data_IF_996335473764
#
_entry.id   IF_996335473764
#
_cell.length_a   1.000
_cell.length_b   1.000
_cell.length_c   1.000
_cell.angle_alpha   90.00
_cell.angle_beta   90.00
_cell.angle_gamma   90.00
#
_symmetry.space_group_name_H-M   'P 1'
#
loop_
_entity.id
_entity.type
_entity.pdbx_description
1 polymer ?
#
# COMPACT_ATOMS: atom_id res chain seq x y z
N UNK A 1 0.83 -11.01 -15.60
CA UNK A 1 1.58 -9.42 -15.48
C UNK A 1 0.18 -8.95 -16.09
N UNK A 2 -0.45 -7.68 -15.70
CA UNK A 2 -0.80 -6.76 -16.60
C UNK A 2 0.21 -5.76 -17.17
N UNK A 3 0.30 -5.24 -18.14
CA UNK A 3 1.81 -4.49 -18.36
C UNK A 3 1.27 -3.07 -19.00
N UNK A 4 0.03 -2.82 -18.96
CA UNK A 4 -0.46 -1.31 -19.52
C UNK A 4 -1.39 -1.04 -18.51
N UNK A 5 -0.97 -0.50 -17.39
CA UNK A 5 -2.25 -0.32 -16.75
C UNK A 5 -1.72 1.27 -15.46
N UNK A 6 -2.38 2.15 -15.78
CA UNK A 6 -2.83 3.54 -15.24
C UNK A 6 -2.91 3.98 -13.93
N UNK A 7 -2.37 4.58 -12.83
CA UNK A 7 -3.12 5.14 -11.98
C UNK A 7 -3.97 6.08 -11.92
N UNK A 8 -5.25 6.43 -11.62
CA UNK A 8 -6.18 7.22 -11.68
C UNK A 8 -5.84 9.15 -11.17
N UNK A 9 -4.75 8.81 -10.35
CA UNK A 9 -3.78 10.01 -9.94
C UNK A 9 -2.71 9.57 -9.58
N UNK A 10 -1.71 10.97 -9.73
CA UNK A 10 -0.31 10.48 -9.01
C UNK A 10 -0.31 10.87 -7.17
N UNK A 11 -1.42 10.91 -6.48
CA UNK A 11 -1.23 10.69 -5.00
C UNK A 11 -2.11 10.02 -4.71
N UNK A 12 -1.32 9.22 -3.60
CA UNK A 12 -2.05 8.11 -2.66
C UNK A 12 -3.35 8.57 -2.48
N UNK A 13 -3.80 9.95 -1.98
CA UNK A 13 -5.72 10.30 -1.24
C UNK A 13 -6.31 10.56 -2.19
N UNK A 14 -5.98 11.38 -3.94
CA UNK A 14 -6.41 11.48 -4.53
C UNK A 14 -7.24 9.97 -5.12
N UNK A 15 -5.83 8.86 -5.75
CA UNK A 15 -6.14 7.67 -5.98
C UNK A 15 -7.57 6.93 -4.77
N UNK A 16 -7.19 7.05 -3.51
CA UNK A 16 -7.90 5.84 -2.84
C UNK A 16 -9.62 6.89 -2.92
N UNK A 17 -9.55 7.98 -3.56
CA UNK A 17 -10.98 8.38 -3.64
C UNK A 17 -11.84 7.59 -4.78
N UNK A 18 -11.12 7.04 -5.30
CA UNK A 18 -11.65 6.40 -7.01
C UNK A 18 -11.28 4.55 -6.93
N UNK A 19 -10.33 4.51 -5.85
CA UNK A 19 -9.47 3.02 -6.16
C UNK A 19 -10.99 2.12 -5.74
N UNK A 20 -10.78 1.90 -4.31
CA UNK A 20 -11.69 0.79 -3.74
C UNK A 20 -13.59 1.31 -3.85
N UNK A 21 -13.89 2.20 -4.30
CA UNK A 21 -15.56 2.57 -4.43
C UNK A 21 -16.34 3.06 -5.72
N UNK A 22 -17.13 3.06 -5.78
CA UNK A 22 -18.26 3.73 -7.17
C UNK A 22 -17.77 4.65 -7.70
N UNK A 23 -16.96 5.80 -7.26
CA UNK A 23 -16.58 7.19 -7.88
C UNK A 23 -15.62 7.00 -8.57
N UNK A 24 -15.98 7.28 -10.04
CA UNK A 24 -14.99 7.69 -11.38
C UNK A 24 -15.74 8.77 -11.59
N UNK A 25 -15.35 9.53 -13.14
CA UNK A 25 -15.59 10.30 -13.85
C UNK A 25 -17.52 10.73 -14.26
N UNK A 26 -17.72 9.85 -14.35
CA UNK A 26 -18.97 9.45 -14.84
C UNK A 26 -19.71 9.51 -13.10
N UNK A 27 -19.26 8.36 -12.47
CA UNK A 27 -20.52 8.93 -10.96
C UNK A 27 -19.59 10.06 -10.19
N UNK A 28 -19.59 11.08 -10.19
CA UNK A 28 -18.99 12.35 -9.72
C UNK A 28 -19.51 12.97 -8.61
N UNK A 29 -21.23 13.39 -9.17
CA UNK A 29 -22.12 13.85 -8.50
C UNK A 29 -22.45 13.48 -6.93
N UNK A 30 -21.97 12.26 -6.84
CA UNK A 30 -22.05 11.58 -4.97
C UNK A 30 -20.63 11.60 -4.68
N UNK A 31 -20.89 12.51 -3.58
CA UNK A 31 -19.07 12.29 -2.52
C UNK A 31 -19.14 10.96 -2.47
N UNK A 32 -17.29 10.77 -3.02
CA UNK A 32 -16.57 9.45 -2.53
C UNK A 32 -17.15 8.27 -1.32
N UNK A 33 -17.08 9.22 -0.26
CA UNK A 33 -17.56 8.88 1.15
C UNK A 33 -18.73 8.26 1.48
N UNK A 34 -20.07 8.80 0.96
CA UNK A 34 -21.25 8.36 0.31
C UNK A 34 -21.87 7.24 -0.27
N UNK A 35 -20.54 6.69 -0.94
CA UNK A 35 -20.57 5.45 -2.03
C UNK A 35 -20.33 4.53 -1.09
N UNK A 36 -20.64 3.09 -1.42
CA UNK A 36 -20.14 2.13 -0.89
C UNK A 36 -19.08 1.50 -1.30
N UNK A 37 -18.29 1.12 -0.85
CA UNK A 37 -16.76 0.49 -1.30
C UNK A 37 -16.60 -0.99 -1.54
N UNK A 38 -15.51 -1.46 -1.53
CA UNK A 38 -15.28 -2.97 -1.92
C UNK A 38 -15.24 -4.18 -0.24
N UNK A 39 -15.37 -3.20 0.96
CA UNK A 39 -15.49 -3.62 2.39
C UNK A 39 -16.79 -3.87 2.27
N UNK A 40 -17.82 -2.69 1.94
CA UNK A 40 -18.80 -2.57 1.93
C UNK A 40 -19.92 -3.84 0.91
N UNK A 41 -19.18 -4.12 -0.33
CA UNK A 41 -19.34 -5.37 -0.87
C UNK A 41 -19.64 -6.52 -0.50
N UNK A 42 -18.35 -6.54 -0.29
CA UNK A 42 -17.55 -8.54 0.76
C UNK A 42 -18.11 -8.64 1.58
N UNK A 43 -18.89 -8.09 2.84
CA UNK A 43 -19.60 -7.81 3.78
C UNK A 43 -20.64 -8.24 3.45
N UNK A 44 -21.38 -7.58 2.48
CA UNK A 44 -23.09 -7.80 1.85
C UNK A 44 -22.88 -9.14 1.51
N UNK A 45 -21.51 -9.76 0.85
CA UNK A 45 -21.34 -11.31 0.12
C UNK A 45 -21.14 -12.30 1.20
N UNK A 46 -20.97 -11.99 2.69
CA UNK A 46 -21.05 -12.83 3.55
C UNK A 46 -19.46 -13.01 3.47
N UNK A 47 -18.48 -12.57 3.55
CA UNK A 47 -17.03 -12.64 3.58
C UNK A 47 -17.08 -11.44 4.75
N UNK A 48 -16.09 -12.17 5.58
CA UNK A 48 -14.79 -12.00 7.25
C UNK A 48 -14.06 -10.53 5.82
N UNK A 49 -14.10 -9.16 6.52
CA UNK A 49 -13.54 -8.32 5.60
C UNK A 49 -12.03 -7.72 6.63
N UNK A 50 -11.08 -7.84 6.35
CA UNK A 50 -9.81 -7.50 6.88
C UNK A 50 -9.23 -5.84 5.96
N UNK A 51 -8.56 -4.80 7.39
CA UNK A 51 -8.26 -3.68 6.48
C UNK A 51 -6.54 -4.05 7.54
N UNK A 52 -5.57 -4.02 6.88
CA UNK A 52 -3.91 -3.89 7.37
C UNK A 52 -3.43 -2.70 7.04
N UNK A 53 -2.85 -2.09 8.01
CA UNK A 53 -2.10 -0.59 7.02
C UNK A 53 -0.48 -0.81 8.06
N UNK A 54 0.53 -0.81 7.21
CA UNK A 54 1.76 -0.01 7.52
C UNK A 54 2.02 1.38 7.35
N UNK A 55 1.11 2.10 6.37
CA UNK A 55 1.84 3.35 5.83
C UNK A 55 1.21 4.38 7.01
N UNK A 56 0.38 4.26 7.45
CA UNK A 56 -0.36 5.29 8.56
C UNK A 56 0.03 4.79 9.82
N UNK A 57 0.02 5.88 11.02
CA UNK A 57 -0.18 6.07 12.74
C UNK A 57 -1.58 5.79 12.54
N UNK A 58 -1.95 4.83 13.17
CA UNK A 58 -3.58 4.34 14.33
C UNK A 58 -3.69 5.76 14.45
N UNK A 59 -3.52 6.76 15.42
CA UNK A 59 -3.51 7.95 16.31
C UNK A 59 -4.02 9.00 15.14
N UNK A 60 -3.30 9.01 13.79
CA UNK A 60 -3.53 9.68 12.82
C UNK A 60 -4.84 9.40 11.98
N UNK A 61 -4.97 7.99 11.69
CA UNK A 61 -6.14 7.90 10.81
C UNK A 61 -7.40 7.75 11.63
N UNK A 62 -7.67 9.31 12.18
CA UNK A 62 -9.03 9.44 12.84
C UNK A 62 -10.07 10.40 11.62
N UNK A 63 -9.41 10.73 10.42
CA UNK A 63 -10.19 11.53 10.05
C UNK A 63 -9.50 11.96 8.49
N UNK A 64 -8.51 10.91 8.33
CA UNK A 64 -8.30 10.92 6.78
C UNK A 64 -8.65 9.72 5.86
N UNK A 65 -8.72 9.82 3.88
CA UNK A 65 -8.78 8.87 3.25
C UNK A 65 -8.69 7.42 3.55
N UNK A 66 -8.05 7.14 4.20
CA UNK A 66 -7.54 5.47 4.84
C UNK A 66 -8.56 4.91 5.75
N UNK A 67 -8.74 5.99 6.65
CA UNK A 67 -9.58 5.62 7.93
C UNK A 67 -11.20 5.60 7.40
N UNK A 68 -11.70 6.14 6.28
CA UNK A 68 -12.82 6.38 6.39
C UNK A 68 -13.21 5.29 5.18
N UNK A 69 -12.26 4.78 4.36
CA UNK A 69 -12.06 3.71 3.80
C UNK A 69 -12.09 2.06 4.38
N UNK A 70 -11.18 2.32 5.69
CA UNK A 70 -10.86 1.06 6.01
C UNK A 70 -12.36 1.13 6.70
N UNK A 71 -13.07 1.89 7.52
CA UNK A 71 -14.60 1.98 8.04
C UNK A 71 -15.28 0.76 8.14
N UNK A 72 -15.43 0.55 6.57
CA UNK A 72 -15.97 -0.35 6.01
C UNK A 72 -15.73 -1.84 6.03
N UNK A 73 -14.83 -2.06 6.86
CA UNK A 73 -14.46 -3.38 6.81
C UNK A 73 -15.02 -4.05 7.94
N UNK A 74 -14.79 -5.20 8.22
CA UNK A 74 -14.93 -5.47 10.16
C UNK A 74 -13.97 -5.66 10.76
N UNK A 75 -12.66 -5.36 10.57
CA UNK A 75 -11.70 -5.57 11.08
C UNK A 75 -10.47 -4.61 10.43
N UNK A 76 -10.09 -3.64 11.43
CA UNK A 76 -8.82 -2.82 11.30
C UNK A 76 -7.68 -3.39 12.08
N UNK A 77 -6.49 -3.25 11.27
CA UNK A 77 -5.26 -3.39 12.45
C UNK A 77 -4.17 -2.56 11.68
N UNK A 78 -3.46 -1.83 12.21
CA UNK A 78 -2.47 -1.46 11.92
C UNK A 78 -0.62 -1.94 12.49
N UNK A 79 -0.43 -1.64 11.91
CA UNK A 79 1.02 -2.09 12.21
C UNK A 79 1.68 -1.14 13.16
N UNK A 80 3.18 -1.86 13.54
CA UNK A 80 3.86 -0.36 14.31
C UNK A 80 4.71 0.69 13.38
N UNK A 81 4.01 1.71 13.53
CA UNK A 81 4.75 3.03 12.57
C UNK A 81 6.02 2.90 12.63
N UNK A 82 6.40 2.52 10.76
CA UNK A 82 8.26 3.27 11.09
C UNK A 82 8.65 1.38 10.83
N UNK A 83 8.22 0.45 10.60
CA UNK A 83 9.01 -0.94 10.74
C UNK A 83 8.59 -1.03 9.15
N UNK A 84 9.66 -2.18 8.58
CA UNK A 84 9.22 -2.61 7.14
C UNK A 84 7.93 -2.96 6.72
N UNK A 85 7.71 -3.17 5.84
CA UNK A 85 6.13 -3.92 5.31
C UNK A 85 6.08 -5.26 5.84
N UNK A 86 7.20 -6.39 6.22
CA UNK A 86 7.14 -7.38 6.67
C UNK A 86 6.64 -7.18 7.94
N UNK A 87 5.92 -6.25 8.42
CA UNK A 87 5.30 -6.22 9.67
C UNK A 87 3.97 -6.82 9.43
N UNK A 88 3.41 -6.20 8.40
CA UNK A 88 2.18 -6.67 7.71
C UNK A 88 2.17 -7.89 7.52
N UNK A 89 3.01 -9.04 7.35
CA UNK A 89 2.83 -10.35 7.46
C UNK A 89 2.84 -11.08 8.35
N UNK A 90 3.78 -10.58 9.21
CA UNK A 90 3.80 -10.91 10.60
C UNK A 90 2.45 -10.50 11.58
N UNK A 91 1.94 -9.29 11.18
CA UNK A 91 0.95 -8.45 11.86
C UNK A 91 -0.43 -9.58 11.68
N UNK A 92 -0.58 -10.30 10.43
CA UNK A 92 -2.03 -11.23 9.33
C UNK A 92 -1.35 -12.60 10.24
N UNK A 93 -0.60 -13.19 10.38
CA UNK A 93 -0.23 -14.35 10.85
C UNK A 93 -0.42 -14.39 12.36
N UNK A 94 -0.17 -13.31 13.41
CA UNK A 94 -0.79 -13.23 14.67
C UNK A 94 -1.95 -13.00 14.66
N UNK A 95 -2.24 -12.29 14.09
CA UNK A 95 -3.99 -11.39 14.36
C UNK A 95 -4.89 -12.34 13.23
N UNK A 96 -4.70 -12.25 12.33
CA UNK A 96 -6.16 -12.89 11.55
C UNK A 96 -5.93 -13.92 10.73
N UNK A 97 -4.83 -14.62 10.98
CA UNK A 97 -5.08 -16.24 9.99
C UNK A 97 -6.02 -16.84 10.37
N UNK A 98 -5.93 -17.31 12.11
CA UNK A 98 -6.37 -18.11 12.70
C UNK A 98 -8.09 -16.99 12.27
N UNK A 99 -7.87 -16.21 12.47
CA UNK A 99 -9.85 -15.57 12.46
C UNK A 99 -10.32 -15.64 10.84
N UNK A 100 -9.99 -16.11 9.96
CA UNK A 100 -10.13 -16.56 8.27
C UNK A 100 -11.40 -17.47 8.51
N UNK A 101 -12.75 -17.17 7.92
CA UNK A 101 -13.65 -18.08 7.88
C UNK A 101 -13.78 -18.79 6.31
N UNK A 102 -14.36 -18.90 5.74
CA UNK A 102 -14.99 -19.69 4.47
C UNK A 102 -14.78 -18.96 3.42
N UNK A 103 -15.01 -17.45 3.50
CA UNK A 103 -14.60 -16.50 2.66
C UNK A 103 -14.21 -15.34 3.04
N UNK A 104 -12.92 -14.64 2.61
CA UNK A 104 -12.20 -13.43 3.37
C UNK A 104 -11.67 -12.27 2.17
N UNK A 105 -12.08 -11.11 2.72
CA UNK A 105 -11.08 -10.11 1.84
C UNK A 105 -10.34 -9.69 2.90
N UNK A 106 -8.84 -9.73 2.68
CA UNK A 106 -7.68 -9.31 3.56
C UNK A 106 -7.14 -8.21 2.24
N UNK A 107 -7.45 -6.96 2.95
CA UNK A 107 -6.23 -5.44 2.18
C UNK A 107 -5.28 -5.52 2.66
N UNK A 108 -3.84 -5.36 2.28
CA UNK A 108 -2.50 -5.08 2.78
C UNK A 108 -2.61 -4.05 1.86
N UNK A 109 -2.33 -2.62 2.88
CA UNK A 109 -2.00 -1.52 2.50
C UNK A 109 -0.46 -0.98 2.93
N UNK A 110 0.53 -1.46 2.25
CA UNK A 110 1.89 -1.27 2.22
C UNK A 110 2.56 0.07 1.93
N UNK A 111 3.44 0.24 2.42
CA UNK A 111 4.32 1.56 2.43
C UNK A 111 4.35 1.61 1.41
N UNK A 112 5.21 0.67 0.75
CA UNK A 112 6.27 0.74 -0.54
C UNK A 112 7.46 1.48 -0.71
N UNK A 113 7.18 1.66 -1.92
CA UNK A 113 8.33 2.94 -2.44
C UNK A 113 7.89 4.33 -2.56
N UNK A 114 7.74 4.44 -0.99
CA UNK A 114 7.52 6.26 -0.49
C UNK A 114 8.32 6.80 -0.36
N UNK A 115 8.34 7.76 -0.43
CA UNK A 115 9.58 8.59 -0.36
C UNK A 115 10.59 8.44 1.08
N UNK A 116 11.59 8.87 0.75
CA UNK A 116 13.10 8.20 1.40
C UNK A 116 12.89 6.60 1.37
N UNK A 117 13.41 6.12 0.21
CA UNK A 117 12.97 4.71 -0.60
C UNK A 117 14.52 4.02 0.10
N UNK A 118 15.49 4.53 0.96
CA UNK A 118 16.70 3.91 1.82
C UNK A 118 15.80 3.48 3.38
N UNK A 119 14.98 3.96 3.54
CA UNK A 119 14.01 3.61 4.66
C UNK A 119 12.76 2.21 4.69
N UNK A 120 12.78 2.05 3.30
CA UNK A 120 11.97 1.46 2.98
C UNK A 120 12.66 -0.13 2.60
N UNK A 121 13.72 -0.27 2.93
CA UNK A 121 13.93 -1.45 2.90
C UNK A 121 15.13 -2.14 4.12
N UNK A 122 15.49 -3.04 4.94
CA UNK A 122 16.38 -3.68 5.58
C UNK A 122 17.36 -3.41 5.25
N UNK A 123 19.00 -2.94 6.01
CA UNK A 123 20.25 -3.29 5.60
C UNK A 123 20.57 -4.38 4.04
N UNK A 124 19.51 -5.74 4.93
CA UNK A 124 19.96 -6.91 4.47
C UNK A 124 19.24 -7.08 2.55
N UNK A 125 18.55 -5.85 2.59
CA UNK A 125 17.83 -5.92 1.17
C UNK A 125 18.72 -4.66 0.31
N UNK A 126 19.78 -3.89 0.73
CA UNK A 126 20.40 -2.92 -0.23
C UNK A 126 21.55 -3.45 -1.36
N UNK A 127 20.71 -4.76 -1.92
CA UNK A 127 21.52 -5.56 -2.99
C UNK A 127 21.86 -4.59 -4.12
N UNK A 128 21.35 -3.76 -4.33
CA UNK A 128 21.74 -2.53 -5.55
C UNK A 128 22.88 -1.17 -5.25
N UNK A 129 23.76 -1.42 -6.10
CA UNK A 129 24.77 -0.09 -5.34
C UNK A 129 24.59 1.16 -7.00
N UNK A 130 24.86 2.24 -6.72
CA UNK A 130 25.07 2.91 -7.90
C UNK A 130 26.01 3.05 -9.11
N UNK A 131 26.36 1.46 -8.62
CA UNK A 131 27.24 0.76 -10.25
C UNK A 131 26.70 0.03 -10.67
N UNK A 132 25.44 -0.65 -10.21
CA UNK A 132 24.49 -1.42 -10.81
C UNK A 132 23.61 -0.99 -11.91
N UNK A 133 23.48 0.29 -11.97
CA UNK A 133 22.06 0.74 -12.25
C UNK A 133 22.42 1.58 -13.97
N UNK A 134 21.67 1.11 -14.86
CA UNK A 134 21.63 1.86 -15.93
C UNK A 134 21.35 3.61 -16.05
N UNK A 135 21.93 4.46 -16.25
CA UNK A 135 21.35 5.87 -16.14
C UNK A 135 20.82 6.44 -17.38
N UNK A 136 21.03 5.80 -18.04
CA UNK A 136 20.71 6.16 -19.62
C UNK A 136 18.70 6.67 -20.03
N UNK A 137 19.15 8.23 -20.16
CA UNK A 137 17.20 8.68 -19.77
C UNK A 137 17.20 9.05 -18.81
N UNK A 138 17.92 9.06 -17.33
CA UNK A 138 17.41 9.36 -16.10
C UNK A 138 18.19 11.10 -16.27
N UNK A 139 17.84 11.92 -15.33
CA UNK A 139 18.13 13.09 -14.77
C UNK A 139 19.35 13.44 -13.93
N UNK A 140 20.37 12.90 -13.93
CA UNK A 140 21.08 12.65 -12.98
C UNK A 140 21.87 13.26 -12.67
N UNK A 141 22.27 14.27 -11.69
CA UNK A 141 23.61 15.56 -11.36
C UNK A 141 24.53 15.08 -10.37
N UNK A 142 24.13 14.46 -9.99
CA UNK A 142 25.44 14.08 -8.80
C UNK A 142 25.50 12.38 -8.22
N UNK A 143 26.43 11.95 -7.64
CA UNK A 143 26.06 10.85 -6.78
C UNK A 143 25.32 10.66 -5.88
N UNK A 144 24.54 11.60 -5.37
CA UNK A 144 23.31 11.46 -4.77
C UNK A 144 22.08 11.11 -5.39
N UNK A 145 21.98 11.38 -6.75
CA UNK A 145 20.57 11.44 -7.18
C UNK A 145 21.44 9.73 -7.63
N UNK A 146 22.47 9.72 -8.20
CA UNK A 146 22.62 8.20 -8.18
C UNK A 146 22.09 6.96 -7.20
N UNK A 147 22.70 7.52 -5.66
CA UNK A 147 22.10 6.67 -5.13
C UNK A 147 20.73 6.52 -4.28
N UNK A 148 20.05 7.91 -4.72
CA UNK A 148 18.25 7.73 -5.16
C UNK A 148 17.57 6.68 -5.36
N UNK A 149 18.12 6.58 -7.07
CA UNK A 149 17.89 5.43 -7.82
C UNK A 149 18.35 4.30 -7.48
N UNK A 150 19.17 3.96 -7.05
CA UNK A 150 20.06 2.71 -6.32
C UNK A 150 18.87 2.51 -5.22
N UNK A 151 18.60 3.23 -4.08
CA UNK A 151 18.02 2.96 -3.10
C UNK A 151 16.17 2.49 -3.79
N UNK A 152 15.44 3.27 -4.58
CA UNK A 152 14.76 3.28 -4.90
C UNK A 152 14.61 1.73 -5.66
N UNK A 153 15.47 1.16 -6.35
CA UNK A 153 15.65 -0.23 -7.09
C UNK A 153 15.52 -0.93 -5.86
N UNK A 154 16.40 -0.87 -5.03
CA UNK A 154 16.10 -1.79 -3.58
C UNK A 154 14.92 -1.55 -2.72
N UNK A 155 14.05 -0.29 -2.85
CA UNK A 155 12.44 -0.59 -2.47
C UNK A 155 11.85 -1.35 -3.31
N UNK A 156 11.83 -1.41 -4.61
CA UNK A 156 11.12 -2.31 -4.89
C UNK A 156 11.12 -3.73 -5.27
N UNK A 157 12.60 -4.05 -5.03
CA UNK A 157 13.18 -5.17 -4.64
C UNK A 157 13.05 -6.09 -3.18
N UNK A 158 12.72 -5.13 -2.54
CA UNK A 158 12.08 -5.66 -0.84
C UNK A 158 10.77 -6.01 -1.09
N UNK A 159 9.85 -4.87 -1.73
CA UNK A 159 8.27 -4.87 -2.21
C UNK A 159 8.02 -6.36 -2.57
N UNK A 160 9.20 -6.42 -4.09
CA UNK A 160 9.20 -7.86 -4.49
C UNK A 160 9.09 -9.23 -3.47
N UNK A 161 10.21 -9.02 -2.69
CA UNK A 161 9.72 -10.05 -1.72
C UNK A 161 9.16 -9.76 -1.28
N UNK A 162 8.63 -9.28 -0.69
CA UNK A 162 7.14 -9.20 0.70
C UNK A 162 5.82 -9.46 0.13
N UNK A 163 5.37 -9.54 -1.82
CA UNK A 163 4.59 -9.68 -2.64
C UNK A 163 5.04 -11.52 -2.43
N UNK A 164 5.52 -12.10 -2.16
CA UNK A 164 5.97 -13.43 -2.57
C UNK A 164 5.58 -14.49 -1.09
N UNK A 165 5.83 -13.57 -0.03
CA UNK A 165 5.48 -14.00 1.39
C UNK A 165 3.82 -14.48 1.38
#
# INVERSE_FOLDING_TARGET
MFTNTISPFAYTVATFKVLLNYSDVENRSVPWYNQKNIGNIFSAAGYKTFWLDNQEREQLATTNVFSLLSDRFGERIWTNFGDYDQALIDTFNARIRAQLGSKNLVLFHLVGSHYFYQDRFPPSFAKFTPKDIPYQGLHIQNDKDKQIVADYVNSIYYTDHILKE
#
